data_IF_791848176866
#
_entry.id   IF_791848176866
#
_cell.length_a   1.000
_cell.length_b   1.000
_cell.length_c   1.000
_cell.angle_alpha   90.00
_cell.angle_beta   90.00
_cell.angle_gamma   90.00
#
_symmetry.space_group_name_H-M   'P 1'
#
loop_
_entity.id
_entity.type
_entity.pdbx_description
1 polymer ?
#
# COMPACT_ATOMS: atom_id res chain seq x y z
N UNK A 1 -64.82 12.83 -11.64
CA UNK A 1 -65.30 13.39 -10.30
C UNK A 1 -64.12 13.66 -9.66
N UNK A 2 -63.43 15.05 -9.17
CA UNK A 2 -62.52 15.52 -8.85
C UNK A 2 -63.06 15.99 -7.49
N UNK A 3 -61.98 15.84 -6.39
CA UNK A 3 -61.74 15.91 -4.74
C UNK A 3 -60.02 16.46 -4.79
N UNK A 4 -59.78 17.51 -4.91
CA UNK A 4 -59.97 18.75 -4.20
C UNK A 4 -59.76 18.79 -2.85
N UNK A 5 -58.33 18.53 -1.79
CA UNK A 5 -57.32 18.99 -0.77
C UNK A 5 -55.79 19.37 -0.96
N UNK A 6 -55.68 20.11 -0.83
CA UNK A 6 -55.89 20.86 0.07
C UNK A 6 -54.06 21.41 0.38
N UNK A 7 -53.58 22.84 0.46
CA UNK A 7 -52.42 22.79 1.43
C UNK A 7 -52.78 23.36 2.49
N UNK A 8 -51.55 23.29 3.36
CA UNK A 8 -51.53 23.25 4.73
C UNK A 8 -49.83 23.44 4.70
N UNK A 9 -48.95 24.55 5.18
CA UNK A 9 -47.70 24.94 5.23
C UNK A 9 -48.01 24.91 7.13
N UNK A 10 -46.94 24.06 7.68
CA UNK A 10 -46.55 24.11 9.13
C UNK A 10 -44.85 24.27 8.88
N UNK A 11 -44.12 25.40 8.66
CA UNK A 11 -43.59 25.33 9.32
C UNK A 11 -42.82 24.83 10.52
N UNK A 12 -42.44 23.56 10.98
CA UNK A 12 -41.68 23.79 12.19
C UNK A 12 -39.99 23.65 12.67
N UNK A 13 -39.73 24.26 13.40
CA UNK A 13 -38.37 24.58 13.52
C UNK A 13 -37.55 23.26 13.77
N UNK A 14 -36.27 23.03 12.92
CA UNK A 14 -35.64 21.76 13.26
C UNK A 14 -34.71 22.49 14.81
N UNK A 15 -34.49 21.48 15.52
CA UNK A 15 -33.21 21.89 16.88
C UNK A 15 -32.22 21.58 16.21
N UNK A 16 -31.46 22.43 16.41
CA UNK A 16 -30.01 22.99 16.25
C UNK A 16 -29.07 22.02 16.81
N UNK A 17 -28.49 20.78 16.61
CA UNK A 17 -27.25 19.90 16.44
C UNK A 17 -26.50 20.19 17.04
N UNK A 18 -25.40 19.74 17.79
CA UNK A 18 -24.55 20.93 18.46
C UNK A 18 -23.01 20.15 17.34
N UNK A 19 -22.64 20.94 16.78
CA UNK A 19 -21.50 21.32 16.06
C UNK A 19 -19.91 20.71 16.20
N UNK A 20 -19.52 19.26 16.32
CA UNK A 20 -18.53 18.30 16.33
C UNK A 20 -17.66 18.54 14.96
N UNK A 21 -16.55 19.16 16.34
CA UNK A 21 -15.04 19.59 15.60
C UNK A 21 -14.53 18.14 14.95
N UNK A 22 -14.42 18.20 13.66
CA UNK A 22 -14.12 17.57 12.39
C UNK A 22 -12.39 17.70 12.66
N UNK A 23 -11.44 17.22 13.63
CA UNK A 23 -10.30 17.19 12.98
C UNK A 23 -9.99 17.22 11.60
N UNK A 24 -9.58 18.06 11.20
CA UNK A 24 -9.32 17.96 9.47
C UNK A 24 -8.40 17.11 9.43
N UNK A 25 -8.13 16.35 8.63
CA UNK A 25 -6.98 15.21 7.62
C UNK A 25 -6.29 16.65 6.85
N UNK A 26 -5.02 16.68 7.34
CA UNK A 26 -4.46 17.93 6.58
C UNK A 26 -3.92 17.13 5.11
N UNK A 27 -4.67 17.29 4.12
CA UNK A 27 -4.31 16.90 2.64
C UNK A 27 -3.53 17.79 2.05
N UNK A 28 -2.25 17.04 2.12
CA UNK A 28 -1.29 18.10 1.32
C UNK A 28 -1.87 18.58 0.19
N UNK A 29 -1.54 19.87 -0.12
CA UNK A 29 -1.74 20.26 -1.48
C UNK A 29 -1.31 19.60 -2.86
N UNK A 30 -1.61 19.19 -3.82
CA UNK A 30 -1.01 18.25 -5.10
C UNK A 30 0.41 18.70 -5.47
N UNK A 31 0.29 20.45 -5.42
CA UNK A 31 1.62 21.28 -5.89
C UNK A 31 2.71 20.73 -5.05
N UNK A 32 2.21 20.34 -3.89
CA UNK A 32 3.36 19.86 -3.38
C UNK A 32 4.51 18.81 -3.79
N UNK A 33 3.56 17.78 -4.21
CA UNK A 33 4.05 15.84 -4.58
C UNK A 33 4.77 16.90 -6.20
N UNK A 34 4.11 17.55 -7.04
CA UNK A 34 4.54 17.92 -7.98
C UNK A 34 6.08 18.87 -8.39
N UNK A 35 6.49 19.67 -7.41
CA UNK A 35 7.24 20.32 -6.87
C UNK A 35 8.68 19.49 -6.68
N UNK A 36 8.77 18.41 -6.13
CA UNK A 36 9.17 17.02 -5.45
C UNK A 36 9.99 16.12 -6.38
N UNK A 37 8.53 16.02 -7.30
CA UNK A 37 9.40 14.77 -8.61
C UNK A 37 10.13 15.72 -9.68
N UNK A 38 9.53 16.72 -9.75
CA UNK A 38 10.66 18.41 -11.00
C UNK A 38 12.04 18.34 -10.03
N UNK A 39 12.31 18.23 -9.28
CA UNK A 39 13.29 18.85 -8.38
C UNK A 39 14.00 17.21 -8.14
N UNK A 40 13.47 16.37 -8.43
CA UNK A 40 14.50 15.00 -8.46
C UNK A 40 14.67 14.40 -9.64
N UNK A 41 13.92 14.76 -10.91
CA UNK A 41 14.19 14.22 -12.36
C UNK A 41 14.73 15.62 -12.24
N UNK A 42 15.25 16.79 -12.15
CA UNK A 42 16.05 18.15 -12.50
C UNK A 42 17.65 17.57 -11.89
N UNK A 43 17.69 17.08 -10.71
CA UNK A 43 19.04 16.57 -10.32
C UNK A 43 19.58 15.59 -10.69
N UNK A 44 18.51 14.22 -10.93
CA UNK A 44 19.26 13.43 -11.60
C UNK A 44 19.30 13.65 -13.18
N UNK A 45 18.78 14.61 -13.74
CA UNK A 45 19.30 14.74 -15.18
C UNK A 45 20.77 16.05 -14.89
N UNK A 46 20.82 16.56 -14.20
CA UNK A 46 22.39 17.82 -14.09
C UNK A 46 23.22 16.50 -13.66
N UNK A 47 23.10 15.54 -12.52
CA UNK A 47 23.85 15.10 -12.24
C UNK A 47 24.38 13.94 -13.19
N UNK A 48 23.55 13.06 -14.49
CA UNK A 48 23.61 12.44 -15.17
C UNK A 48 24.53 13.37 -16.04
N UNK A 49 24.01 14.75 -16.60
CA UNK A 49 24.62 15.87 -17.24
C UNK A 49 26.11 15.95 -16.66
N UNK A 50 26.52 16.15 -15.46
CA UNK A 50 27.12 16.75 -14.86
C UNK A 50 28.62 15.71 -14.80
N UNK A 51 28.24 14.08 -14.77
CA UNK A 51 28.96 13.06 -15.07
C UNK A 51 29.38 13.01 -16.05
N UNK A 52 29.00 13.19 -17.21
CA UNK A 52 29.39 13.27 -18.50
C UNK A 52 30.36 14.13 -18.79
N UNK A 53 30.55 15.31 -18.29
CA UNK A 53 31.31 16.49 -18.24
C UNK A 53 32.12 16.76 -17.01
N UNK A 54 32.37 16.07 -16.13
CA UNK A 54 33.41 16.56 -15.37
C UNK A 54 33.74 14.95 -14.54
N UNK A 55 35.04 14.68 -15.04
CA UNK A 55 35.95 13.46 -13.63
C UNK A 55 35.96 12.30 -14.71
N UNK A 56 37.66 12.20 -15.12
CA UNK A 56 38.01 11.04 -15.19
C UNK A 56 37.27 9.40 -15.81
N UNK A 57 36.69 9.66 -16.86
CA UNK A 57 35.60 8.43 -17.53
C UNK A 57 36.31 7.10 -16.93
N UNK A 58 35.61 6.75 -16.24
CA UNK A 58 35.85 4.97 -15.48
C UNK A 58 36.47 4.69 -16.73
N UNK A 59 37.76 3.54 -16.39
CA UNK A 59 38.24 2.90 -17.15
C UNK A 59 36.59 1.82 -17.84
N UNK A 60 36.89 1.62 -19.07
CA UNK A 60 35.68 0.98 -19.31
C UNK A 60 35.86 -0.66 -19.08
N UNK A 61 36.56 -1.53 -18.65
CA UNK A 61 36.66 -2.60 -18.06
C UNK A 61 36.26 -2.73 -16.32
N UNK A 62 36.82 -1.72 -15.47
CA UNK A 62 36.06 -1.42 -14.48
C UNK A 62 34.48 -1.38 -14.74
N UNK A 63 33.76 -1.16 -14.98
CA UNK A 63 32.23 -0.79 -15.08
C UNK A 63 32.02 -2.00 -15.90
N UNK A 64 32.44 -3.14 -16.68
CA UNK A 64 32.09 -4.31 -17.26
C UNK A 64 31.70 -5.31 -16.61
N UNK A 65 33.04 -5.35 -15.36
CA UNK A 65 32.75 -6.29 -14.34
C UNK A 65 32.27 -6.80 -13.34
N UNK A 66 31.67 -5.47 -12.94
CA UNK A 66 30.83 -5.12 -11.55
C UNK A 66 29.77 -5.77 -11.25
N UNK A 67 29.60 -6.46 -10.29
CA UNK A 67 27.98 -7.14 -9.33
C UNK A 67 27.33 -5.98 -8.51
N UNK A 68 26.19 -6.16 -9.37
CA UNK A 68 25.44 -5.03 -8.18
C UNK A 68 24.44 -5.61 -7.48
N UNK A 69 23.73 -5.49 -6.27
CA UNK A 69 22.62 -6.34 -5.94
C UNK A 69 21.83 -5.22 -4.87
N UNK A 70 20.76 -5.06 -5.10
CA UNK A 70 19.89 -4.21 -4.23
C UNK A 70 18.68 -5.56 -3.50
N UNK A 71 18.92 -4.87 -2.69
CA UNK A 71 17.68 -5.68 -1.76
C UNK A 71 16.99 -4.62 -0.83
N UNK A 72 15.67 -4.71 -1.14
CA UNK A 72 14.61 -4.35 -0.21
C UNK A 72 13.79 -5.35 0.69
N UNK A 73 13.63 -4.82 1.64
CA UNK A 73 13.08 -5.85 2.96
C UNK A 73 11.52 -5.94 2.79
N UNK A 74 11.09 -7.28 2.76
CA UNK A 74 9.72 -7.85 2.29
C UNK A 74 8.69 -6.77 3.67
N UNK A 75 9.59 -6.93 4.69
CA UNK A 75 8.90 -5.93 6.18
C UNK A 75 8.76 -4.49 5.64
N UNK A 76 9.18 -4.17 5.19
CA UNK A 76 9.45 -2.54 4.90
C UNK A 76 7.98 -2.21 4.09
N UNK A 77 8.37 -3.35 3.03
CA UNK A 77 6.94 -3.27 1.59
C UNK A 77 5.91 -3.43 2.49
N UNK A 78 5.70 -4.35 3.31
CA UNK A 78 4.74 -4.71 4.29
C UNK A 78 3.99 -3.16 5.36
N UNK A 79 4.85 -2.83 5.66
CA UNK A 79 4.75 -1.46 6.11
C UNK A 79 4.00 0.14 5.22
N UNK A 80 4.55 -0.39 4.24
CA UNK A 80 4.06 0.55 3.05
C UNK A 80 3.28 0.62 2.35
N UNK A 81 2.43 -1.03 2.36
CA UNK A 81 1.08 -1.57 2.13
C UNK A 81 -0.08 -1.03 2.92
N UNK A 82 -1.16 -0.59 2.50
CA UNK A 82 -1.74 -0.10 3.23
C UNK A 82 -2.30 -0.53 4.40
N UNK A 83 -2.16 0.43 5.27
CA UNK A 83 -1.88 0.10 6.83
C UNK A 83 -3.78 -0.34 7.10
N UNK A 84 -3.67 -1.31 8.48
CA UNK A 84 -4.78 -1.76 8.97
C UNK A 84 -5.74 -0.53 8.92
N UNK A 85 -7.12 -1.30 8.31
CA UNK A 85 -8.10 -0.16 7.81
C UNK A 85 -8.85 -0.35 8.98
N UNK A 86 -9.30 0.24 9.49
CA UNK A 86 -10.91 0.90 10.44
C UNK A 86 -11.39 2.14 10.05
N UNK A 87 -12.36 1.62 9.17
CA UNK A 87 -12.65 2.91 8.02
C UNK A 87 -14.57 3.03 8.55
N UNK A 88 -15.11 3.81 9.15
CA UNK A 88 -16.53 3.80 9.36
C UNK A 88 -16.88 5.09 7.84
N UNK A 89 -17.79 4.59 6.99
CA UNK A 89 -18.51 4.97 6.04
C UNK A 89 -19.81 4.84 5.78
N UNK A 90 -20.43 6.17 6.01
CA UNK A 90 -21.64 6.35 5.38
C UNK A 90 -22.77 5.44 4.36
N UNK A 91 -23.57 4.67 4.94
CA UNK A 91 -24.31 4.32 3.64
C UNK A 91 -25.59 4.83 3.29
N UNK A 92 -25.72 5.51 1.99
CA UNK A 92 -27.27 6.56 1.79
C UNK A 92 -27.00 6.09 0.31
N UNK A 93 -28.60 5.37 -0.11
CA UNK A 93 -28.64 4.51 -1.43
C UNK A 93 -30.08 4.29 -1.69
N UNK A 94 -30.40 4.35 -2.96
CA UNK A 94 -32.09 3.69 -3.04
C UNK A 94 -31.89 2.30 -3.44
N UNK A 95 -32.71 1.18 -3.09
CA UNK A 95 -32.49 0.21 -3.64
C UNK A 95 -33.49 -0.64 -3.82
N UNK A 96 -34.79 -1.04 -4.70
CA UNK A 96 -35.77 -1.36 -4.87
C UNK A 96 -36.70 -0.66 -4.22
N UNK A 97 -36.55 0.76 -4.22
CA UNK A 97 -37.81 1.55 -3.70
C UNK A 97 -38.01 1.97 -3.18
N UNK A 98 -37.09 1.58 -1.75
CA UNK A 98 -36.27 2.04 -0.81
C UNK A 98 -35.08 2.60 -0.51
N UNK A 99 -35.36 4.01 0.52
CA UNK A 99 -33.86 4.90 0.81
C UNK A 99 -33.11 4.07 1.82
N UNK A 100 -32.03 3.56 1.49
CA UNK A 100 -31.22 3.15 2.82
C UNK A 100 -29.68 3.91 3.70
N UNK A 101 -30.35 4.14 4.38
CA UNK A 101 -28.95 4.88 5.42
C UNK A 101 -28.79 3.98 6.68
N UNK A 102 -27.27 4.00 6.73
CA UNK A 102 -27.07 3.37 7.66
C UNK A 102 -25.07 3.77 8.17
N UNK A 103 -24.24 2.70 8.43
CA UNK A 103 -23.07 2.78 8.51
C UNK A 103 -22.58 1.52 8.44
N UNK A 104 -21.52 1.77 7.52
CA UNK A 104 -20.42 0.55 7.27
C UNK A 104 -19.29 0.58 8.04
N UNK A 105 -18.62 -0.04 8.49
CA UNK A 105 -17.70 -0.53 9.37
C UNK A 105 -16.54 -1.58 8.89
N UNK A 106 -15.76 -1.36 7.87
CA UNK A 106 -14.51 -1.44 7.31
C UNK A 106 -13.49 -1.86 8.11
N UNK A 107 -12.82 -3.48 8.46
CA UNK A 107 -11.70 -3.41 8.86
C UNK A 107 -10.80 -4.60 8.38
N UNK A 108 -9.67 -4.13 7.95
CA UNK A 108 -8.57 -4.98 7.27
C UNK A 108 -7.41 -4.97 7.96
N UNK A 109 -6.68 -6.21 7.12
CA UNK A 109 -4.92 -5.83 7.03
C UNK A 109 -4.51 -6.37 6.17
N UNK A 110 -3.22 -5.94 6.07
CA UNK A 110 -2.13 -7.01 4.68
C UNK A 110 -1.95 -8.09 5.81
N UNK A 111 -2.13 -9.06 4.78
CA UNK A 111 -1.66 -10.46 5.15
C UNK A 111 -0.31 -10.36 4.36
N UNK A 112 0.69 -11.28 4.56
CA UNK A 112 2.40 -11.72 3.63
C UNK A 112 1.32 -13.16 3.47
N UNK A 113 1.01 -13.62 2.17
CA UNK A 113 0.99 -14.90 1.40
C UNK A 113 2.11 -15.10 1.25
N UNK A 114 2.57 -16.55 1.52
CA UNK A 114 3.82 -17.43 0.51
C UNK A 114 4.03 -17.45 -0.57
N UNK A 115 5.00 -16.63 -1.49
CA UNK A 115 4.95 -16.65 -3.10
C UNK A 115 4.85 -18.21 -2.93
N UNK A 116 3.90 -18.51 -4.40
CA UNK A 116 3.92 -20.23 -4.73
C UNK A 116 4.72 -20.36 -5.27
N UNK A 117 5.98 -19.23 -5.88
CA UNK A 117 6.83 -19.65 -6.56
C UNK A 117 8.01 -18.63 -7.03
N UNK A 118 8.91 -19.08 -6.48
CA UNK A 118 10.48 -18.28 -5.89
C UNK A 118 11.23 -17.56 -7.18
N UNK A 119 11.03 -18.28 -8.33
CA UNK A 119 11.81 -18.03 -10.00
C UNK A 119 10.40 -16.74 -10.45
N UNK A 120 9.62 -16.29 -9.79
CA UNK A 120 9.18 -15.39 -10.75
C UNK A 120 9.45 -14.11 -9.65
N UNK A 121 9.71 -13.03 -10.84
CA UNK A 121 10.12 -11.86 -9.49
C UNK A 121 8.97 -11.15 -9.35
N UNK A 122 7.67 -11.67 -8.61
CA UNK A 122 6.70 -10.73 -8.29
C UNK A 122 5.95 -11.14 -7.11
N UNK A 123 5.68 -10.08 -6.33
CA UNK A 123 5.56 -9.86 -5.11
C UNK A 123 3.77 -9.90 -4.84
N UNK A 124 3.22 -10.78 -4.33
CA UNK A 124 2.00 -10.70 -4.34
C UNK A 124 1.30 -10.01 -3.01
N UNK A 125 0.76 -8.69 -2.98
CA UNK A 125 0.23 -8.13 -2.18
C UNK A 125 -1.18 -8.83 -1.81
N UNK A 126 -1.16 -8.97 -0.19
CA UNK A 126 -2.65 -9.49 -0.14
C UNK A 126 -2.94 -8.82 1.43
N UNK A 127 -3.96 -8.27 1.39
CA UNK A 127 -4.98 -7.59 1.94
C UNK A 127 -6.48 -8.35 2.33
N UNK A 128 -6.77 -8.80 3.47
CA UNK A 128 -8.08 -9.10 4.08
C UNK A 128 -8.79 -8.45 5.14
N UNK A 129 -9.94 -8.41 4.91
CA UNK A 129 -10.74 -8.48 6.09
C UNK A 129 -12.30 -8.21 5.88
N UNK A 130 -12.90 -7.81 7.10
CA UNK A 130 -14.37 -8.06 6.94
C UNK A 130 -15.05 -6.41 7.08
N UNK A 131 -16.40 -6.61 5.95
CA UNK A 131 -16.91 -5.12 6.94
C UNK A 131 -18.55 -5.71 7.10
N UNK A 132 -18.54 -4.71 8.04
CA UNK A 132 -19.91 -5.12 9.12
C UNK A 132 -21.10 -4.16 8.69
N UNK A 133 -22.15 -3.97 8.23
CA UNK A 133 -22.80 -3.03 7.78
C UNK A 133 -24.42 -3.04 9.20
N UNK A 134 -24.73 -1.84 9.40
CA UNK A 134 -25.96 -1.86 10.29
C UNK A 134 -26.63 -0.75 9.00
N UNK A 135 -27.98 -0.90 8.62
CA UNK A 135 -28.62 -0.29 7.55
C UNK A 135 -30.31 0.05 8.36
N UNK A 136 -31.14 0.88 8.12
CA UNK A 136 -31.99 1.07 7.66
C UNK A 136 -32.75 1.42 6.24
N UNK A 137 -33.91 0.67 5.60
CA UNK A 137 -34.61 0.80 4.98
C UNK A 137 -35.47 1.36 5.21
N UNK A 138 -36.11 2.35 4.56
CA UNK A 138 -37.32 3.35 4.69
C UNK A 138 -37.73 3.01 3.18
N UNK A 139 -39.20 2.33 3.61
CA UNK A 139 -39.57 1.94 1.98
C UNK A 139 -41.32 2.01 2.53
N UNK A 140 -41.83 3.76 1.73
CA UNK A 140 -43.44 4.61 2.66
C UNK A 140 -43.54 4.42 4.08
N UNK A 141 -44.46 3.34 5.06
CA UNK A 141 -44.03 3.74 6.44
C UNK A 141 -43.72 2.61 7.12
N UNK A 142 -42.86 1.92 6.04
CA UNK A 142 -41.90 0.79 6.67
C UNK A 142 -40.51 1.02 7.04
N UNK A 143 -40.06 0.69 8.11
CA UNK A 143 -38.69 0.89 8.28
C UNK A 143 -38.48 -1.00 8.22
N UNK A 144 -36.91 -1.11 7.97
CA UNK A 144 -36.73 -2.41 7.89
C UNK A 144 -35.13 -2.01 8.20
N UNK A 145 -35.13 -2.87 9.66
CA UNK A 145 -33.58 -2.62 9.69
C UNK A 145 -32.71 -3.73 9.48
N UNK A 146 -31.53 -3.86 9.17
CA UNK A 146 -30.71 -5.08 8.53
C UNK A 146 -29.01 -5.11 9.03
N UNK A 147 -28.86 -5.59 9.13
CA UNK A 147 -27.36 -6.05 9.56
C UNK A 147 -26.31 -6.87 8.61
N UNK A 148 -25.71 -6.08 7.58
CA UNK A 148 -24.77 -7.50 6.77
C UNK A 148 -23.10 -7.44 7.16
N UNK A 149 -22.90 -8.83 6.94
CA UNK A 149 -21.57 -8.62 7.41
C UNK A 149 -21.03 -9.32 5.90
N UNK A 150 -19.67 -8.91 5.70
CA UNK A 150 -19.24 -9.33 4.10
C UNK A 150 -17.26 -9.74 4.94
N UNK A 151 -17.14 -10.92 4.01
CA UNK A 151 -15.13 -10.56 3.87
C UNK A 151 -14.82 -10.31 2.82
N UNK A 152 -13.59 -10.15 2.85
CA UNK A 152 -12.67 -9.98 1.96
C UNK A 152 -11.28 -10.09 2.05
N UNK A 153 -10.90 -10.64 0.46
CA UNK A 153 -9.75 -10.98 -0.01
C UNK A 153 -9.29 -10.53 -0.97
N UNK A 154 -8.20 -9.11 -1.09
CA UNK A 154 -7.69 -8.18 -2.30
C UNK A 154 -6.41 -8.88 -2.80
N UNK A 155 -5.72 -9.13 -3.84
CA UNK A 155 -4.50 -9.16 -4.54
C UNK A 155 -4.44 -8.07 -4.95
N UNK A 156 -3.15 -8.42 -5.27
CA UNK A 156 -2.42 -7.42 -6.44
C UNK A 156 -0.76 -8.06 -6.37
N UNK A 157 -0.58 -8.42 -7.98
CA UNK A 157 0.71 -8.87 -8.34
C UNK A 157 1.79 -7.15 -8.31
N UNK A 158 2.64 -7.06 -7.94
CA UNK A 158 3.48 -6.28 -8.30
C UNK A 158 5.31 -6.86 -9.08
N UNK A 159 5.00 -7.15 -10.07
CA UNK A 159 6.43 -7.55 -10.75
C UNK A 159 7.54 -6.88 -11.02
N UNK A 160 8.97 -7.04 -10.48
CA UNK A 160 10.06 -6.12 -11.14
C UNK A 160 10.74 -6.50 -12.46
N UNK A 161 10.80 -5.77 -13.46
CA UNK A 161 11.42 -5.82 -14.91
C UNK A 161 13.12 -5.81 -14.83
N UNK A 162 13.82 -5.74 -13.21
CA UNK A 162 15.09 -4.88 -13.20
C UNK A 162 15.47 -4.32 -13.51
N UNK A 163 14.48 -2.80 -13.71
CA UNK A 163 14.56 -1.64 -13.46
C UNK A 163 13.12 -0.64 -12.94
N UNK A 164 12.24 -1.08 -13.04
CA UNK A 164 10.68 -0.77 -12.70
C UNK A 164 10.23 -1.18 -12.07
N UNK A 165 9.60 -1.48 -10.99
CA UNK A 165 8.38 -2.12 -10.60
C UNK A 165 6.98 -1.86 -11.30
N UNK A 166 6.24 -2.86 -11.59
CA UNK A 166 5.14 -2.64 -12.92
C UNK A 166 4.22 -3.82 -11.77
N UNK A 167 3.00 -2.96 -12.33
CA UNK A 167 1.83 -3.29 -11.75
C UNK A 167 0.89 -4.46 -12.80
N UNK A 168 0.75 -5.19 -11.71
CA UNK A 168 0.14 -6.62 -12.59
C UNK A 168 -1.55 -6.81 -12.10
N UNK A 169 -1.57 -8.12 -12.27
CA UNK A 169 -3.58 -8.29 -12.22
C UNK A 169 -3.83 -8.09 -10.63
N UNK A 170 -5.11 -7.46 -10.73
CA UNK A 170 -5.74 -7.51 -9.52
C UNK A 170 -7.22 -8.04 -8.73
N UNK A 171 -7.16 -8.83 -7.94
CA UNK A 171 -7.90 -10.02 -8.09
C UNK A 171 -8.63 -9.98 -7.32
N UNK A 172 -9.99 -9.93 -6.24
CA UNK A 172 -10.88 -9.92 -5.18
C UNK A 172 -11.87 -11.03 -5.05
N UNK A 173 -11.43 -11.54 -4.47
CA UNK A 173 -12.76 -12.40 -3.43
C UNK A 173 -13.56 -11.80 -2.56
N UNK A 174 -14.90 -11.90 -2.58
CA UNK A 174 -15.86 -11.19 -1.34
C UNK A 174 -17.15 -11.82 -1.29
N UNK A 175 -17.05 -12.07 -0.27
CA UNK A 175 -18.83 -13.26 0.58
C UNK A 175 -19.69 -11.68 0.94
N UNK A 176 -20.55 -11.45 0.40
CA UNK A 176 -21.75 -10.39 1.79
C UNK A 176 -22.96 -11.63 1.78
N UNK A 177 -23.52 -10.94 3.28
CA UNK A 177 -24.79 -12.15 3.77
C UNK A 177 -25.16 -10.67 4.74
N UNK A 178 -26.79 -11.01 4.23
CA UNK A 178 -27.12 -9.81 5.25
C UNK A 178 -28.55 -10.52 5.99
N UNK A 179 -28.68 -9.67 6.90
CA UNK A 179 -29.94 -10.54 8.02
C UNK A 179 -30.85 -9.60 8.32
N UNK A 180 -32.02 -9.76 8.11
CA UNK A 180 -33.24 -9.02 8.92
C UNK A 180 -33.31 -8.96 10.20
N UNK A 181 -32.71 -8.00 10.58
CA UNK A 181 -33.12 -7.53 12.63
C UNK A 181 -34.41 -7.27 12.80
N UNK A 182 -35.53 -6.19 11.91
CA UNK A 182 -36.39 -5.65 12.16
C UNK A 182 -37.32 -5.45 11.12
N UNK A 183 -38.64 -5.35 11.15
CA UNK A 183 -39.41 -4.75 10.64
C UNK A 183 -40.23 -3.52 11.39
N UNK A 184 -40.03 -2.32 11.22
CA UNK A 184 -41.44 -1.34 11.49
C UNK A 184 -42.33 -1.03 10.79
N UNK A 185 -43.10 -0.80 11.47
CA UNK A 185 -44.41 -0.46 10.84
C UNK A 185 -45.39 0.85 11.26
N UNK A 186 -46.63 1.47 10.70
CA UNK A 186 -47.67 2.27 11.29
C UNK A 186 -48.25 1.04 12.97
N UNK A 187 -48.62 1.68 13.73
CA UNK A 187 -49.26 1.06 15.06
C UNK A 187 -50.84 0.51 14.79
N UNK A 188 -51.02 -0.79 15.46
CA UNK A 188 -52.19 -1.21 15.03
C UNK A 188 -52.09 -2.45 14.22
N UNK A 189 -53.76 -3.45 13.68
CA UNK A 189 -53.43 -4.10 13.14
C UNK A 189 -53.41 -3.97 11.63
N UNK A 190 -53.69 -2.88 11.11
CA UNK A 190 -52.75 -3.05 10.05
C UNK A 190 -51.17 -2.71 9.29
N UNK A 191 -50.73 -2.41 10.86
CA UNK A 191 -48.69 -2.71 11.03
C UNK A 191 -48.65 -4.05 11.35
N UNK A 192 -49.79 -4.91 12.23
CA UNK A 192 -49.50 -6.49 12.03
C UNK A 192 -49.23 -6.68 10.81
N UNK A 193 -50.43 -6.48 9.86
CA UNK A 193 -50.37 -7.42 8.40
C UNK A 193 -49.54 -6.82 7.45
N UNK A 194 -49.26 -5.52 7.64
CA UNK A 194 -47.83 -5.00 6.73
C UNK A 194 -46.85 -5.61 6.39
N UNK A 195 -46.15 -6.11 8.19
CA UNK A 195 -44.75 -6.74 8.59
C UNK A 195 -45.00 -8.12 8.14
N UNK A 196 -46.20 -8.88 8.23
CA UNK A 196 -46.57 -10.14 7.91
C UNK A 196 -46.22 -10.49 6.75
N UNK A 197 -47.04 -9.62 5.43
CA UNK A 197 -46.65 -9.57 4.38
C UNK A 197 -45.66 -9.18 3.62
N UNK A 198 -44.96 -8.12 4.49
CA UNK A 198 -43.03 -7.48 3.99
C UNK A 198 -42.41 -8.68 4.10
N UNK A 199 -42.55 -8.96 5.30
CA UNK A 199 -41.03 -10.33 5.97
C UNK A 199 -40.52 -11.04 4.64
N UNK A 200 -41.99 -12.16 3.88
CA UNK A 200 -41.50 -13.02 3.01
C UNK A 200 -41.10 -12.46 1.69
N UNK A 201 -41.42 -11.36 1.35
CA UNK A 201 -41.06 -10.31 0.32
C UNK A 201 -39.72 -9.91 0.12
N UNK A 202 -38.98 -9.40 1.53
CA UNK A 202 -37.80 -9.08 1.89
C UNK A 202 -37.14 -10.22 1.81
N UNK A 203 -37.47 -11.05 2.39
CA UNK A 203 -36.58 -12.33 1.77
C UNK A 203 -36.55 -13.15 1.08
N UNK A 204 -37.58 -12.93 -0.10
CA UNK A 204 -37.37 -13.46 -1.52
C UNK A 204 -36.24 -12.06 -2.08
N UNK A 205 -36.70 -11.04 -1.90
CA UNK A 205 -35.58 -9.76 -2.42
C UNK A 205 -33.93 -9.86 -1.93
N UNK A 206 -34.24 -10.33 -0.59
CA UNK A 206 -33.08 -10.28 -0.17
C UNK A 206 -31.14 -10.88 -0.69
N UNK A 207 -31.26 -12.29 -1.64
CA UNK A 207 -29.80 -12.34 -2.20
C UNK A 207 -29.61 -11.27 -3.66
N UNK A 208 -31.09 -10.79 -4.07
CA UNK A 208 -30.81 -9.69 -5.30
C UNK A 208 -30.16 -8.32 -4.56
N UNK A 209 -30.51 -7.87 -3.21
CA UNK A 209 -29.86 -6.94 -2.58
C UNK A 209 -28.54 -7.19 -2.03
N UNK A 210 -28.12 -8.86 -1.60
CA UNK A 210 -27.04 -9.30 -0.99
C UNK A 210 -25.89 -9.04 -2.33
N UNK A 211 -26.32 -9.44 -3.59
CA UNK A 211 -25.25 -9.61 -4.67
C UNK A 211 -25.07 -8.08 -4.77
N UNK A 212 -26.31 -7.29 -5.55
CA UNK A 212 -25.71 -5.73 -5.46
C UNK A 212 -25.07 -4.97 -4.31
N UNK A 213 -25.45 -5.40 -3.26
CA UNK A 213 -24.25 -4.79 -2.01
C UNK A 213 -22.69 -5.43 -2.14
N UNK A 214 -22.39 -7.04 -2.92
CA UNK A 214 -21.32 -7.53 -2.81
C UNK A 214 -20.94 -6.73 -4.20
N UNK A 215 -21.65 -6.78 -5.27
CA UNK A 215 -20.59 -5.95 -6.09
C UNK A 215 -20.63 -4.72 -5.99
N UNK A 216 -20.99 -3.67 -5.68
CA UNK A 216 -20.68 -2.31 -4.70
C UNK A 216 -19.58 -2.28 -3.61
N UNK A 217 -19.13 -2.87 -2.89
CA UNK A 217 -18.34 -3.65 -2.16
C UNK A 217 -16.86 -4.00 -2.63
N UNK A 218 -16.96 -4.53 -3.20
CA UNK A 218 -15.94 -5.47 -4.49
C UNK A 218 -15.19 -4.13 -5.52
N UNK A 219 -15.91 -3.34 -5.83
CA UNK A 219 -16.16 -2.00 -6.61
C UNK A 219 -15.10 -1.48 -5.83
N UNK A 220 -15.80 -1.07 -4.59
CA UNK A 220 -15.04 -0.32 -3.60
C UNK A 220 -13.96 -0.60 -2.68
N UNK A 221 -13.66 -1.68 -2.64
CA UNK A 221 -12.51 -1.79 -2.41
C UNK A 221 -11.42 -2.04 -3.23
N UNK A 222 -11.90 -2.54 -4.14
CA UNK A 222 -10.70 -2.59 -5.61
C UNK A 222 -10.23 -1.53 -5.57
N UNK A 223 -11.10 -0.50 -5.74
CA UNK A 223 -10.69 0.95 -6.34
C UNK A 223 -9.71 1.48 -5.13
N UNK A 224 -9.50 1.57 -4.03
CA UNK A 224 -9.34 1.91 -3.10
C UNK A 224 -7.81 1.59 -2.98
N UNK A 225 -7.87 -0.01 -2.93
CA UNK A 225 -6.60 -1.02 -2.57
C UNK A 225 -5.97 -0.76 -4.00
N UNK A 226 -6.59 -0.74 -5.10
CA UNK A 226 -6.16 -0.14 -6.20
C UNK A 226 -5.10 1.34 -6.07
N UNK A 227 -5.71 2.35 -5.85
CA UNK A 227 -5.17 3.56 -5.70
C UNK A 227 -3.86 3.54 -4.79
N UNK A 228 -3.83 3.18 -3.54
CA UNK A 228 -2.62 2.87 -2.66
C UNK A 228 -1.83 2.22 -2.82
N UNK A 229 -2.32 1.00 -3.99
CA UNK A 229 -0.67 -0.22 -4.10
C UNK A 229 -0.31 0.46 -5.65
N UNK A 230 -1.25 1.24 -6.09
CA UNK A 230 -0.32 2.46 -7.59
C UNK A 230 0.47 3.15 -6.70
N UNK A 231 -0.02 4.54 -5.56
CA UNK A 231 0.77 4.85 -5.60
C UNK A 231 2.03 4.54 -4.82
N UNK A 232 2.17 3.06 -4.05
CA UNK A 232 3.25 2.37 -3.73
C UNK A 232 4.34 2.19 -4.64
N UNK A 233 3.62 1.61 -5.55
CA UNK A 233 4.42 1.19 -6.67
C UNK A 233 5.21 2.68 -7.54
N UNK A 234 4.39 3.90 -7.43
CA UNK A 234 4.58 5.01 -7.98
C UNK A 234 6.13 5.60 -6.94
N UNK A 235 5.55 5.39 -5.74
CA UNK A 235 6.84 6.15 -4.84
C UNK A 235 7.71 5.03 -4.61
N UNK A 236 7.27 4.09 -5.24
CA UNK A 236 9.21 2.55 -4.69
C UNK A 236 9.74 3.39 -6.72
N UNK A 237 9.25 3.82 -7.15
CA UNK A 237 10.02 3.94 -8.49
C UNK A 237 10.24 5.24 -8.75
N UNK A 238 10.14 6.17 -8.02
CA UNK A 238 10.45 7.41 -7.70
C UNK A 238 11.57 7.73 -7.15
N UNK A 239 11.45 7.02 -6.23
CA UNK A 239 12.04 7.70 -4.28
C UNK A 239 13.40 6.14 -4.57
N UNK A 240 13.17 5.22 -5.52
CA UNK A 240 14.70 4.23 -5.41
C UNK A 240 15.16 4.78 -7.06
N UNK A 241 16.32 5.18 -7.04
CA UNK A 241 17.14 5.56 -7.90
C UNK A 241 17.81 4.22 -8.73
N UNK A 242 17.58 3.00 -8.69
CA UNK A 242 17.89 2.00 -9.45
C UNK A 242 18.51 2.21 -10.20
N UNK A 243 17.62 2.84 -11.72
CA UNK A 243 17.78 3.02 -13.03
C UNK A 243 19.42 3.51 -12.71
N UNK A 244 19.05 4.94 -12.10
CA UNK A 244 20.38 5.33 -12.05
C UNK A 244 21.65 4.94 -11.74
N UNK A 245 21.19 4.31 -10.61
CA UNK A 245 22.79 3.64 -9.82
C UNK A 245 23.17 2.50 -10.67
N UNK A 246 22.22 1.64 -11.43
CA UNK A 246 22.89 0.91 -12.65
C UNK A 246 23.65 1.34 -13.76
N UNK A 247 23.33 2.52 -14.04
CA UNK A 247 23.36 3.11 -15.29
C UNK A 247 25.03 3.93 -14.75
N UNK A 248 25.29 4.09 -13.63
CA UNK A 248 26.33 5.14 -13.01
C UNK A 248 27.23 3.95 -12.64
N UNK A 249 27.06 2.32 -12.32
CA UNK A 249 27.75 1.73 -11.71
C UNK A 249 28.21 0.55 -13.15
N UNK A 250 27.75 0.70 -14.07
CA UNK A 250 27.87 -0.25 -14.95
C UNK A 250 27.15 0.41 -16.06
N UNK A 251 28.26 -0.61 -17.51
CA UNK A 251 28.05 -0.64 -18.96
C UNK A 251 26.96 -1.25 -19.22
N UNK A 252 26.13 -0.49 -19.72
CA UNK A 252 25.09 -1.38 -20.66
C UNK A 252 25.39 -2.24 -21.77
N UNK A 253 25.13 -3.50 -22.35
CA UNK A 253 26.19 -4.24 -22.97
C UNK A 253 25.49 -5.65 -23.29
N UNK A 254 25.67 -6.30 -24.18
CA UNK A 254 25.26 -7.85 -24.41
C UNK A 254 26.25 -8.43 -23.15
N UNK A 255 25.65 -9.61 -23.09
CA UNK A 255 26.84 -9.95 -22.15
C UNK A 255 25.66 -9.46 -20.43
N UNK A 256 25.22 -8.32 -20.67
CA UNK A 256 24.33 -8.20 -18.41
C UNK A 256 23.13 -8.92 -18.23
N UNK A 257 23.45 -9.42 -17.60
CA UNK A 257 22.10 -10.04 -16.64
C UNK A 257 21.23 -9.50 -16.01
N UNK A 258 20.33 -9.35 -15.87
CA UNK A 258 19.57 -8.71 -14.47
C UNK A 258 18.82 -10.18 -14.05
N UNK A 259 19.27 -10.42 -12.85
CA UNK A 259 18.59 -11.74 -11.73
C UNK A 259 17.54 -10.95 -11.10
N UNK A 260 16.28 -11.96 -10.58
CA UNK A 260 15.69 -11.14 -9.34
C UNK A 260 15.48 -12.79 -8.37
N UNK A 261 14.92 -12.34 -7.20
CA UNK A 261 14.96 -13.43 -6.03
C UNK A 261 13.99 -12.73 -5.21
N UNK A 262 13.15 -13.73 -4.85
CA UNK A 262 12.22 -13.16 -3.67
C UNK A 262 12.54 -14.35 -2.18
N UNK A 263 13.46 -13.78 -1.74
CA UNK A 263 13.92 -14.28 -0.33
C UNK A 263 13.40 -14.42 0.50
N UNK A 264 13.06 -15.21 1.65
CA UNK A 264 12.28 -14.65 2.33
C UNK A 264 12.07 -13.45 3.03
N UNK A 265 12.91 -13.30 3.43
CA UNK A 265 13.07 -11.55 4.45
C UNK A 265 13.37 -10.29 3.75
N UNK A 266 13.29 -10.47 2.04
CA UNK A 266 13.58 -9.46 0.99
C UNK A 266 13.58 -10.20 -0.45
N UNK A 267 13.04 -8.77 -0.95
CA UNK A 267 13.38 -9.09 -2.54
C UNK A 267 14.99 -8.58 -2.85
N UNK A 268 15.25 -9.46 -3.84
CA UNK A 268 16.73 -9.47 -4.00
C UNK A 268 16.71 -9.47 -5.50
N UNK A 269 17.29 -7.68 -6.70
CA UNK A 269 17.38 -7.39 -7.66
C UNK A 269 19.10 -7.37 -8.22
N UNK A 270 19.96 -8.45 -8.85
CA UNK A 270 20.95 -8.15 -8.91
C UNK A 270 20.90 -8.02 -10.45
N UNK A 271 22.51 -7.43 -10.97
CA UNK A 271 23.31 -6.95 -12.08
C UNK A 271 24.13 -7.51 -12.28
N UNK A 272 24.16 -8.42 -12.85
CA UNK A 272 25.63 -8.93 -13.18
C UNK A 272 26.21 -9.33 -14.55
N UNK A 273 27.42 -9.43 -14.79
CA UNK A 273 27.69 -9.69 -16.03
C UNK A 273 27.63 -11.31 -16.48
N UNK A 274 27.10 -12.22 -17.75
CA UNK A 274 26.98 -13.16 -17.95
C UNK A 274 28.14 -14.25 -17.52
N UNK A 275 29.78 -13.69 -18.22
CA UNK A 275 30.94 -14.53 -18.31
C UNK A 275 31.28 -14.35 -16.65
N UNK A 276 30.14 -13.53 -15.40
CA UNK A 276 30.84 -13.85 -14.24
C UNK A 276 29.42 -14.31 -13.25
N UNK A 277 30.13 -15.60 -12.68
CA UNK A 277 29.22 -16.55 -11.95
C UNK A 277 29.23 -15.36 -10.56
N UNK A 278 27.43 -14.64 -10.82
CA UNK A 278 27.65 -13.48 -10.09
C UNK A 278 28.16 -13.77 -8.47
N UNK A 279 28.59 -12.66 -7.72
CA UNK A 279 29.63 -13.09 -6.77
C UNK A 279 28.69 -13.31 -5.83
N UNK A 280 28.57 -14.72 -4.87
CA UNK A 280 27.62 -14.71 -4.01
C UNK A 280 27.70 -13.45 -3.13
N UNK A 281 26.97 -13.01 -2.44
CA UNK A 281 26.48 -12.15 -1.37
C UNK A 281 27.70 -13.14 -0.17
N UNK A 282 28.14 -12.03 0.99
CA UNK A 282 28.84 -12.78 1.94
C UNK A 282 28.13 -13.30 2.99
N UNK A 283 28.47 -14.13 3.66
CA UNK A 283 27.97 -14.73 4.78
C UNK A 283 26.80 -13.61 5.77
N UNK A 284 27.55 -12.71 5.75
CA UNK A 284 27.21 -11.18 6.53
C UNK A 284 25.62 -10.97 6.23
N UNK A 285 25.92 -10.90 5.15
CA UNK A 285 24.58 -10.58 4.43
C UNK A 285 23.12 -10.93 4.59
N UNK A 286 23.35 -12.24 5.21
CA UNK A 286 21.82 -13.51 5.72
C UNK A 286 21.11 -12.23 6.97
N UNK A 287 22.12 -11.40 7.32
CA UNK A 287 21.25 -10.72 8.14
C UNK A 287 20.82 -9.78 7.96
N UNK A 288 19.38 -9.02 8.08
CA UNK A 288 19.16 -7.48 7.49
C UNK A 288 19.74 -6.88 8.59
N UNK A 289 20.33 -6.09 7.68
CA UNK A 289 20.72 -4.89 9.05
C UNK A 289 19.95 -3.25 8.63
N UNK A 290 19.08 -2.91 6.97
CA UNK A 290 18.35 -1.77 6.54
C UNK A 290 17.28 -2.51 5.78
N UNK A 291 16.31 -1.76 5.85
CA UNK A 291 15.21 -1.69 4.99
C UNK A 291 15.44 -2.14 3.66
N UNK A 292 16.72 -1.03 2.90
CA UNK A 292 17.28 -1.07 1.73
C UNK A 292 18.54 -1.06 1.62
N UNK A 293 19.42 -2.20 1.31
CA UNK A 293 20.72 -2.61 0.80
C UNK A 293 21.07 -2.64 -0.24
N UNK A 294 21.85 -1.80 -0.65
CA UNK A 294 22.80 -1.77 -2.10
C UNK A 294 24.06 -2.09 -2.03
N UNK A 295 24.42 -3.02 -2.60
CA UNK A 295 25.46 -4.06 -2.42
C UNK A 295 26.14 -4.13 -3.57
N UNK A 296 27.41 -3.18 -3.71
CA UNK A 296 28.65 -2.86 -5.17
C UNK A 296 29.78 -4.14 -4.81
N UNK A 297 30.11 -4.33 -5.95
CA UNK A 297 31.41 -5.65 -5.54
C UNK A 297 32.26 -4.64 -6.32
N UNK A 298 33.71 -5.31 -5.45
CA UNK A 298 35.15 -4.51 -5.39
C UNK A 298 35.11 -3.06 -5.22
N UNK A 299 36.59 -2.57 -5.07
CA UNK A 299 36.71 -1.14 -3.83
C UNK A 299 36.18 -0.34 -4.42
N UNK A 300 35.69 0.91 -3.40
CA UNK A 300 34.51 1.68 -3.68
C UNK A 300 35.65 3.08 -4.23
N UNK A 301 35.55 3.47 -5.10
CA UNK A 301 36.19 4.74 -6.00
C UNK A 301 35.22 5.81 -5.58
N UNK A 302 36.63 7.09 -4.90
CA UNK A 302 36.02 8.55 -4.37
C UNK A 302 35.13 8.90 -5.07
N UNK A 303 35.27 8.99 -6.50
CA UNK A 303 34.60 9.55 -7.45
C UNK A 303 33.18 9.43 -7.65
N UNK A 304 32.92 7.99 -7.96
CA UNK A 304 31.97 6.63 -8.29
C UNK A 304 31.08 7.22 -6.63
N UNK A 305 31.95 6.83 -5.74
CA UNK A 305 31.39 6.45 -4.27
C UNK A 305 30.69 7.97 -4.32
N UNK A 306 30.86 9.28 -4.46
CA UNK A 306 30.72 10.82 -4.13
C UNK A 306 29.34 10.99 -4.67
N UNK A 307 29.43 10.31 -5.94
CA UNK A 307 28.10 10.42 -6.70
C UNK A 307 27.02 9.13 -6.70
N UNK A 308 27.19 7.89 -6.16
CA UNK A 308 26.30 7.37 -6.03
C UNK A 308 25.68 7.77 -4.28
N UNK A 309 26.75 7.97 -3.43
CA UNK A 309 26.41 9.00 -2.17
C UNK A 309 25.05 10.22 -2.21
N UNK A 310 25.71 11.00 -3.53
CA UNK A 310 24.80 12.22 -3.38
C UNK A 310 23.59 11.37 -4.03
N UNK A 311 23.33 10.73 -4.89
CA UNK A 311 21.78 10.12 -5.36
C UNK A 311 21.40 9.16 -4.31
N UNK A 312 21.50 8.73 -3.39
CA UNK A 312 21.29 7.76 -2.53
C UNK A 312 20.72 8.59 -0.71
N UNK A 313 21.47 9.93 -0.93
CA UNK A 313 21.32 10.91 -0.14
C UNK A 313 19.56 11.39 -0.22
N UNK A 314 19.58 11.96 -1.70
CA UNK A 314 18.10 12.04 -2.06
C UNK A 314 16.81 11.02 -1.70
N UNK A 315 16.79 9.48 -2.03
CA UNK A 315 16.26 8.80 -1.07
C UNK A 315 15.98 8.34 0.35
N UNK A 316 17.60 8.75 0.71
CA UNK A 316 17.42 8.42 2.41
C UNK A 316 16.43 9.75 2.52
N UNK A 317 16.27 11.12 2.54
CA UNK A 317 15.88 12.47 2.93
C UNK A 317 14.38 12.09 2.88
N UNK A 318 14.15 11.75 1.47
CA UNK A 318 12.81 10.89 1.43
C UNK A 318 12.10 9.95 1.99
N UNK A 319 12.72 9.00 2.49
CA UNK A 319 12.33 7.99 3.93
C UNK A 319 12.53 8.89 4.75
N UNK A 320 13.33 10.02 4.99
CA UNK A 320 12.95 10.55 6.59
C UNK A 320 11.31 11.55 6.43
N UNK A 321 10.86 11.49 5.43
CA UNK A 321 9.07 11.96 5.53
C UNK A 321 8.60 10.78 5.81
N UNK A 322 8.61 9.53 5.71
CA UNK A 322 8.23 8.60 5.94
C UNK A 322 8.34 8.03 7.35
N UNK A 323 9.76 8.36 7.90
CA UNK A 323 9.94 7.86 9.07
C UNK A 323 8.94 9.29 10.28
N UNK A 324 9.01 10.36 9.70
CA UNK A 324 7.81 10.96 10.63
C UNK A 324 6.50 10.41 10.87
N UNK A 325 5.91 10.02 9.22
CA UNK A 325 4.60 9.49 9.71
C UNK A 325 4.76 8.41 10.58
N UNK A 326 5.77 7.27 10.74
CA UNK A 326 5.54 6.39 11.34
C UNK A 326 5.99 6.42 12.94
N UNK A 327 6.98 7.36 13.27
CA UNK A 327 7.56 7.27 14.45
C UNK A 327 7.78 9.09 14.72
N UNK A 328 6.99 9.97 15.18
CA UNK A 328 7.16 10.83 15.58
C UNK A 328 7.74 11.49 16.79
N UNK A 329 8.55 10.75 17.41
CA UNK A 329 9.09 11.25 18.58
C UNK A 329 10.61 10.65 19.05
N UNK A 330 11.28 11.01 17.61
CA UNK A 330 12.99 10.48 17.66
C UNK A 330 13.41 11.90 16.83
N UNK A 331 14.29 12.67 17.17
CA UNK A 331 15.07 13.78 16.63
C UNK A 331 16.49 12.49 15.82
N UNK A 332 16.40 12.47 14.54
CA UNK A 332 16.72 11.70 14.23
C UNK A 332 18.19 12.22 14.10
N UNK A 333 19.47 11.86 14.52
CA UNK A 333 20.86 11.98 13.97
C UNK A 333 20.64 12.07 12.72
N UNK A 334 21.14 13.47 11.83
CA UNK A 334 21.71 12.93 10.39
C UNK A 334 22.46 12.43 10.46
N UNK A 335 22.90 11.15 10.41
CA UNK A 335 23.70 10.23 10.28
C UNK A 335 24.35 10.11 8.47
N UNK A 336 24.16 10.71 7.90
CA UNK A 336 24.85 10.90 6.60
C UNK A 336 25.23 9.03 6.30
N UNK A 337 24.83 8.86 4.81
CA UNK A 337 24.80 7.47 4.70
C UNK A 337 26.28 7.14 4.26
N UNK A 338 27.03 5.96 4.90
CA UNK A 338 28.04 5.64 4.73
C UNK A 338 28.69 4.23 4.26
N UNK A 339 29.36 3.96 2.97
CA UNK A 339 29.89 2.87 2.54
C UNK A 339 29.90 2.49 3.72
N UNK A 340 30.08 0.97 3.80
CA UNK A 340 30.77 -0.21 4.59
C UNK A 340 31.08 -1.16 4.15
N UNK A 341 32.59 -1.55 4.08
CA UNK A 341 33.26 -2.57 3.39
C UNK A 341 32.86 -4.03 3.92
N UNK A 342 32.54 -5.36 3.40
CA UNK A 342 31.78 -6.35 4.03
C UNK A 342 32.54 -7.20 2.88
N UNK A 343 34.06 -7.98 2.96
CA UNK A 343 34.67 -9.07 2.14
C UNK A 343 34.71 -7.93 1.10
N UNK A 344 34.74 -8.57 -0.06
CA UNK A 344 34.85 -7.83 -1.63
C UNK A 344 33.27 -6.87 -1.94
N UNK A 345 32.76 -6.89 -0.78
CA UNK A 345 31.51 -6.26 -1.43
C UNK A 345 31.52 -4.78 -0.42
N UNK A 346 30.82 -3.48 -0.88
CA UNK A 346 30.65 -2.58 -0.25
C UNK A 346 29.23 -2.53 -0.36
N UNK A 347 28.55 -1.94 0.99
CA UNK A 347 27.45 -2.23 1.26
C UNK A 347 26.64 -0.31 1.62
N UNK A 348 25.70 0.10 0.72
CA UNK A 348 25.00 1.06 1.06
C UNK A 348 23.80 1.14 1.52
N UNK A 349 23.43 1.39 3.34
CA UNK A 349 22.12 0.51 3.81
C UNK A 349 21.62 2.06 4.03
N UNK A 350 19.96 1.87 4.19
CA UNK A 350 19.33 3.06 4.08
C UNK A 350 18.22 2.62 4.92
N UNK A 351 18.03 3.39 6.11
CA UNK A 351 17.19 3.29 7.35
C UNK A 351 17.44 2.36 8.22
N UNK A 352 19.14 2.21 8.64
CA UNK A 352 19.34 0.92 9.31
C UNK A 352 18.88 1.71 10.70
N UNK A 353 19.02 2.67 11.15
CA UNK A 353 18.26 3.01 12.93
C UNK A 353 16.93 3.04 12.82
N UNK A 354 16.08 2.61 11.45
CA UNK A 354 14.53 2.20 11.78
C UNK A 354 14.89 0.30 11.27
N UNK A 355 15.79 -0.38 10.96
CA UNK A 355 16.07 -1.39 10.98
C UNK A 355 15.73 -2.29 12.44
N UNK A 356 16.87 -1.71 13.60
CA UNK A 356 16.95 -2.02 14.84
C UNK A 356 15.50 -1.70 14.97
N UNK A 357 14.67 -1.08 15.39
CA UNK A 357 13.31 -0.83 15.94
C UNK A 357 12.35 -1.85 15.44
N UNK A 358 12.34 -2.11 13.77
CA UNK A 358 11.53 -3.07 12.88
C UNK A 358 11.60 -4.51 13.89
N UNK A 359 13.31 -4.72 13.92
CA UNK A 359 13.82 -5.77 14.18
C UNK A 359 12.99 -6.59 15.52
N UNK A 360 13.25 -5.16 16.54
CA UNK A 360 13.25 -5.41 18.00
C UNK A 360 11.74 -5.51 18.04
N UNK A 361 10.42 -5.14 17.33
CA UNK A 361 9.22 -5.30 17.33
C UNK A 361 8.38 -6.78 17.10
N UNK A 362 9.27 -6.82 16.40
CA UNK A 362 8.79 -8.68 15.85
C UNK A 362 9.55 -9.19 16.79
N UNK A 363 10.78 -9.35 16.98
CA UNK A 363 11.00 -10.54 17.84
C UNK A 363 10.08 -10.54 18.96
N UNK A 364 10.01 -9.25 19.90
CA UNK A 364 8.74 -9.14 21.11
C UNK A 364 7.35 -9.90 20.45
N UNK A 365 6.84 -9.64 19.39
CA UNK A 365 5.28 -10.50 18.75
C UNK A 365 5.55 -11.55 18.90
N UNK A 366 6.45 -12.45 18.11
CA UNK A 366 6.93 -13.23 17.90
C UNK A 366 7.05 -14.21 19.30
N UNK A 367 7.76 -13.69 19.94
CA UNK A 367 7.96 -14.25 21.50
C UNK A 367 6.48 -14.23 22.13
N UNK A 368 5.72 -13.14 22.29
CA UNK A 368 4.16 -13.29 22.71
C UNK A 368 3.40 -14.45 21.96
N UNK A 369 3.53 -14.35 21.12
CA UNK A 369 2.67 -15.41 20.14
C UNK A 369 3.12 -17.18 20.59
N UNK A 370 4.83 -17.17 20.77
CA UNK A 370 5.32 -18.23 21.31
C UNK A 370 4.73 -18.69 22.67
N UNK A 371 4.77 -18.03 23.33
CA UNK A 371 4.31 -18.17 25.27
C UNK A 371 2.76 -18.06 25.43
N UNK A 372 1.94 -18.00 24.57
CA UNK A 372 0.83 -17.94 24.58
C UNK A 372 0.13 -19.09 23.55
N UNK A 373 1.30 -20.06 23.23
CA UNK A 373 0.29 -21.14 22.41
C UNK A 373 1.07 -22.14 23.53
#
# INVERSE_FOLDING_TARGET
MPLLFGAGSALTASPEAPAETRAGQATLPAAAEHAVTTAVEAVAGKVAAEAATAGERLPTEWLKNRSLVLRVSKEFIRQHTPAVVDKHTPVDRWLFGAHITGTAITNGRPVMAKQPDDTKPMIVLHFQGTTTTKTVANKGSLKIWNKGRATFDVRREISFDGLDFQKGHRTIDCSYQSTLTGIGGPPGLRGWVTRTLARPLIERQRPTADSVARADLQKTILEAFGKQTDKLVADLNANLPWKETVALLTQAGPGRQRQFSAMPKWIEARSVHIDQQGGQLPEESNVLHAPIELWVQGEPRSSVTGQLLSLWNATHRSFDRFRETVLPTSAAEESGIQPEMVGDWWVIRIGSDVADRFLKKNSSAVQAEAASS
#
